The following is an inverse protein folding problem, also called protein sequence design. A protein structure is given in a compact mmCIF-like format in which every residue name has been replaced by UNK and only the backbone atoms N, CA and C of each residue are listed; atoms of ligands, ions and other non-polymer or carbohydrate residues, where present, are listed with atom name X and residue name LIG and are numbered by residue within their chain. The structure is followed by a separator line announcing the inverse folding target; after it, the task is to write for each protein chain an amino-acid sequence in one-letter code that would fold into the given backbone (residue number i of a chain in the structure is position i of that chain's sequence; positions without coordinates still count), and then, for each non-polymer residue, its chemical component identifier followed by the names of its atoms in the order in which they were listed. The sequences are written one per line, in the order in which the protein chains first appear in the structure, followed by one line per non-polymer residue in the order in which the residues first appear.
data_IF_101077105328
#
_entry.id   IF_101077105328
#
_cell.length_a   1.000
_cell.length_b   1.000
_cell.length_c   1.000
_cell.angle_alpha   90.00
_cell.angle_beta   90.00
_cell.angle_gamma   90.00
#
_symmetry.space_group_name_H-M   'P 1'
#
loop_
_entity.id
_entity.type
_entity.pdbx_description
1 polymer ?
#
# COMPACT_ATOMS: atom_id res chain seq x y z
N UNK A 1 -9.29 0.44 7.62
CA UNK A 1 -8.86 0.42 8.68
C UNK A 1 -9.43 -1.13 9.31
N UNK A 2 -8.61 -1.17 10.73
CA UNK A 2 -8.62 -2.62 11.33
C UNK A 2 -10.07 -1.99 12.40
N UNK A 3 -10.39 -3.57 12.73
CA UNK A 3 -11.46 -3.60 13.94
C UNK A 3 -11.18 -4.58 14.76
N UNK A 4 -11.34 -4.06 16.30
CA UNK A 4 -11.24 -5.17 17.46
C UNK A 4 -13.05 -5.83 17.68
N UNK A 5 -13.69 -5.30 17.17
CA UNK A 5 -14.90 -5.94 17.22
C UNK A 5 -15.54 -7.77 17.43
N UNK A 6 -15.86 -8.13 18.25
CA UNK A 6 -16.12 -9.25 17.96
C UNK A 6 -17.25 -9.66 17.76
N UNK A 7 -18.11 -8.76 16.94
CA UNK A 7 -19.22 -8.75 16.04
C UNK A 7 -19.28 -8.07 14.91
N UNK A 8 -18.34 -7.68 14.74
CA UNK A 8 -17.86 -7.05 13.06
C UNK A 8 -19.16 -8.46 11.87
N UNK A 9 -19.76 -7.50 11.41
CA UNK A 9 -20.22 -8.09 10.17
C UNK A 9 -19.94 -9.27 9.42
N UNK A 10 -19.38 -10.32 9.45
CA UNK A 10 -18.82 -11.16 8.12
C UNK A 10 -19.94 -12.07 7.01
N UNK A 11 -20.22 -11.78 5.97
CA UNK A 11 -20.59 -11.72 4.48
C UNK A 11 -20.08 -12.33 4.03
N UNK A 12 -19.61 -13.68 3.05
CA UNK A 12 -18.95 -14.37 2.51
C UNK A 12 -17.52 -13.83 2.38
N UNK A 13 -16.83 -13.44 3.58
CA UNK A 13 -15.71 -13.04 3.70
C UNK A 13 -14.01 -13.48 3.06
N UNK A 14 -13.31 -12.80 2.80
CA UNK A 14 -12.02 -13.67 2.55
C UNK A 14 -11.53 -14.44 3.46
N UNK A 15 -11.36 -13.42 5.09
CA UNK A 15 -11.50 -14.47 5.86
C UNK A 15 -12.69 -14.30 6.91
N UNK A 16 -13.55 -15.51 7.55
CA UNK A 16 -14.71 -15.18 8.28
C UNK A 16 -13.97 -15.12 9.99
N UNK A 17 -12.83 -15.13 10.25
CA UNK A 17 -12.63 -15.22 11.67
C UNK A 17 -11.30 -14.01 11.99
N UNK A 18 -11.38 -12.86 13.20
CA UNK A 18 -10.25 -11.91 13.14
C UNK A 18 -9.32 -12.69 13.95
N UNK A 19 -8.34 -12.94 13.63
CA UNK A 19 -6.62 -13.67 14.00
C UNK A 19 -5.87 -13.12 15.16
N UNK A 20 -6.11 -11.99 15.36
CA UNK A 20 -5.14 -10.88 16.00
C UNK A 20 -5.96 -10.30 17.04
N UNK A 21 -5.00 -8.95 17.04
CA UNK A 21 -5.51 -7.92 17.97
C UNK A 21 -6.54 -6.91 17.30
N UNK A 22 -5.76 -6.90 16.03
CA UNK A 22 -6.73 -5.97 15.09
C UNK A 22 -6.31 -6.35 13.97
N UNK A 23 -7.49 -6.87 13.30
CA UNK A 23 -7.49 -7.05 11.51
C UNK A 23 -7.96 -6.33 10.29
N UNK A 24 -7.40 -6.20 9.50
CA UNK A 24 -7.71 -5.07 8.54
C UNK A 24 -8.90 -5.96 7.70
N UNK A 25 -9.81 -5.08 7.61
CA UNK A 25 -11.29 -5.83 6.72
C UNK A 25 -11.80 -4.91 5.64
N UNK A 26 -12.15 -5.70 5.09
CA UNK A 26 -12.78 -5.62 3.25
C UNK A 26 -14.38 -5.71 3.15
N UNK A 27 -15.04 -4.73 3.32
CA UNK A 27 -16.45 -4.62 3.37
C UNK A 27 -16.92 -4.26 1.29
N UNK A 28 -17.78 -4.89 1.15
CA UNK A 28 -18.76 -4.35 -0.32
C UNK A 28 -20.08 -4.10 -0.05
N UNK A 29 -20.86 -3.18 -0.25
CA UNK A 29 -21.75 -2.77 -0.66
C UNK A 29 -22.44 -2.69 -1.28
N UNK A 30 -24.06 -3.32 -1.44
CA UNK A 30 -24.52 -3.06 -3.11
C UNK A 30 -24.90 -1.75 -3.24
N UNK A 31 -24.83 -1.34 -4.42
CA UNK A 31 -24.99 -0.40 -4.99
C UNK A 31 -26.05 0.75 -4.84
N UNK A 32 -27.37 0.57 -3.69
CA UNK A 32 -28.57 0.98 -3.31
C UNK A 32 -28.17 0.85 -2.09
N UNK A 33 -27.18 0.78 -1.37
CA UNK A 33 -26.91 0.85 -0.06
C UNK A 33 -27.57 0.21 1.15
N UNK A 34 -28.05 -1.15 0.56
CA UNK A 34 -29.08 -1.79 1.56
C UNK A 34 -28.84 -2.90 2.17
N UNK A 35 -27.59 -3.37 1.61
CA UNK A 35 -27.14 -4.47 1.88
C UNK A 35 -25.86 -4.72 1.66
N UNK A 36 -24.87 -5.66 2.85
CA UNK A 36 -23.70 -6.26 2.34
C UNK A 36 -23.39 -7.15 1.53
N UNK A 37 -22.69 -7.00 0.32
CA UNK A 37 -22.67 -7.97 -0.70
C UNK A 37 -21.20 -8.52 -0.20
N UNK A 38 -20.48 -8.48 0.33
CA UNK A 38 -19.45 -9.09 1.33
C UNK A 38 -18.97 -8.44 2.06
N UNK A 39 -18.27 -8.82 2.90
CA UNK A 39 -17.57 -8.79 4.47
C UNK A 39 -16.65 -9.18 4.93
N UNK A 40 -15.89 -9.17 5.47
CA UNK A 40 -14.32 -9.66 6.26
C UNK A 40 -13.30 -9.43 6.16
N UNK A 41 -12.59 -10.50 6.63
CA UNK A 41 -11.07 -9.69 7.34
C UNK A 41 -9.83 -10.38 6.68
N UNK A 42 -8.74 -9.60 6.78
CA UNK A 42 -7.28 -10.13 6.34
C UNK A 42 -6.72 -9.45 7.50
N UNK A 43 -5.62 -10.49 7.83
CA UNK A 43 -4.62 -10.19 8.93
C UNK A 43 -4.05 -11.36 9.60
N UNK A 44 -3.15 -11.44 10.08
CA UNK A 44 -2.74 -12.33 11.21
C UNK A 44 -3.04 -11.83 12.40
N UNK A 45 -1.84 -12.65 13.30
CA UNK A 45 -2.30 -12.59 15.05
C UNK A 45 -1.49 -11.78 15.25
N UNK A 46 -1.05 -10.20 15.00
CA UNK A 46 -0.98 -9.08 15.18
C UNK A 46 -1.98 -8.30 14.88
N UNK A 47 -1.33 -7.01 14.94
CA UNK A 47 -2.16 -5.81 14.33
C UNK A 47 -2.04 -5.79 12.67
N UNK A 48 -2.85 -5.44 11.95
CA UNK A 48 -3.35 -5.12 10.91
C UNK A 48 -4.19 -3.66 10.40
N UNK A 49 -3.26 -3.28 9.67
CA UNK A 49 -4.40 -1.95 8.87
C UNK A 49 -4.79 -1.91 7.59
N UNK A 50 -5.72 -2.04 7.41
CA UNK A 50 -5.78 -1.41 5.94
C UNK A 50 -6.00 0.24 5.69
N UNK A 51 -5.21 0.58 4.84
CA UNK A 51 -5.23 1.92 4.98
C UNK A 51 -5.58 2.55 3.35
N UNK A 52 -5.46 2.13 2.47
CA UNK A 52 -6.03 2.17 1.57
C UNK A 52 -7.09 0.99 0.38
N UNK A 53 -7.95 1.39 -0.55
CA UNK A 53 -8.47 0.97 -1.56
C UNK A 53 -8.56 0.83 -3.08
N UNK A 54 -8.12 -0.07 -4.22
CA UNK A 54 -8.66 0.40 -5.16
C UNK A 54 -9.74 -0.88 -5.87
N UNK A 55 -10.43 -0.55 -7.20
CA UNK A 55 -11.34 -1.77 -6.92
C UNK A 55 -11.13 -1.31 -8.95
N UNK A 56 -10.98 -3.39 -9.51
CA UNK A 56 -10.89 -3.34 -10.55
C UNK A 56 -12.40 -3.21 -11.56
N UNK A 57 -12.30 -3.04 -13.17
CA UNK A 57 -12.98 -3.28 -13.98
C UNK A 57 -13.96 -4.86 -13.57
N UNK A 58 -13.42 -5.47 -12.95
CA UNK A 58 -14.28 -6.68 -12.81
C UNK A 58 -14.63 -6.99 -11.30
N UNK A 59 -14.26 -6.21 -10.73
CA UNK A 59 -15.09 -5.75 -9.59
C UNK A 59 -13.88 -6.54 -8.09
N UNK A 60 -12.84 -6.94 -8.62
CA UNK A 60 -11.42 -7.39 -7.41
C UNK A 60 -10.87 -5.46 -7.05
N UNK A 61 -10.80 -6.30 -5.06
CA UNK A 61 -10.55 -5.30 -4.58
C UNK A 61 -8.78 -5.23 -4.21
N UNK A 62 -8.36 -4.31 -4.51
CA UNK A 62 -6.68 -4.10 -4.13
C UNK A 62 -7.07 -3.39 -2.76
N UNK A 63 -5.85 -3.92 -2.08
CA UNK A 63 -5.95 -3.58 -0.69
C UNK A 63 -4.42 -3.55 -0.35
N UNK A 64 -3.98 -2.11 0.24
CA UNK A 64 -2.56 -1.76 1.07
C UNK A 64 -3.22 -1.33 2.52
N UNK A 65 -2.03 -2.09 2.84
CA UNK A 65 -1.75 -0.97 4.59
C UNK A 65 -0.95 -1.48 5.49
N UNK A 66 -0.77 -1.42 6.23
CA UNK A 66 0.34 -1.86 7.35
C UNK A 66 -0.02 -3.26 7.92
N UNK A 67 1.06 -4.11 8.02
CA UNK A 67 1.03 -5.84 9.27
C UNK A 67 2.27 -5.42 9.86
N UNK A 68 1.64 -5.92 11.56
CA UNK A 68 2.86 -6.52 12.80
C UNK A 68 2.86 -7.98 12.47
N UNK A 69 2.46 -8.15 11.83
CA UNK A 69 1.95 -10.06 11.73
C UNK A 69 2.81 -10.67 10.91
N UNK A 70 3.51 -11.60 11.77
CA UNK A 70 4.71 -12.71 10.79
C UNK A 70 3.86 -13.88 10.19
N UNK A 71 2.31 -13.82 10.65
CA UNK A 71 1.88 -14.68 9.95
C UNK A 71 0.28 -14.24 8.91
N UNK A 72 0.49 -12.63 8.41
CA UNK A 72 -0.08 -13.00 7.43
C UNK A 72 -0.31 -13.45 6.18
N UNK A 73 -1.40 -13.31 5.71
CA UNK A 73 -1.79 -13.84 4.64
C UNK A 73 -0.89 -14.01 3.61
N UNK A 74 -0.05 -14.98 2.92
CA UNK A 74 0.37 -15.26 1.96
C UNK A 74 0.13 -16.12 1.03
N UNK A 75 -0.13 -15.70 -0.28
CA UNK A 75 -0.92 -17.35 -1.42
C UNK A 75 0.46 -16.42 -2.71
N UNK A 76 0.44 -15.65 -3.28
CA UNK A 76 1.10 -15.04 -4.05
C UNK A 76 1.63 -13.70 -4.03
N UNK A 77 3.19 -13.61 -4.28
CA UNK A 77 3.76 -12.38 -3.44
C UNK A 77 5.18 -12.43 -4.31
N UNK A 78 5.64 -11.49 -4.61
CA UNK A 78 6.99 -11.03 -4.99
C UNK A 78 7.75 -11.26 -3.37
N UNK A 79 6.85 -10.67 -2.24
CA UNK A 79 7.18 -10.82 -0.94
C UNK A 79 6.49 -12.02 -0.17
N UNK A 80 6.63 -13.38 0.32
CA UNK A 80 6.16 -13.96 1.37
C UNK A 80 6.66 -14.10 2.74
N UNK A 81 7.75 -13.37 2.80
CA UNK A 81 7.88 -12.84 4.28
C UNK A 81 8.17 -11.78 5.04
N UNK A 82 8.02 -11.84 6.31
CA UNK A 82 8.21 -10.47 7.25
C UNK A 82 9.53 -9.89 7.49
N UNK A 83 9.70 -9.15 6.62
CA UNK A 83 11.45 -8.52 6.52
C UNK A 83 11.70 -7.92 8.25
N UNK A 84 10.68 -7.78 8.66
CA UNK A 84 11.23 -6.37 10.50
C UNK A 84 10.00 -5.89 10.73
N UNK A 85 10.38 -4.97 11.77
CA UNK A 85 9.60 -3.69 11.90
C UNK A 85 8.02 -4.08 11.98
N UNK A 86 7.64 -3.02 10.74
CA UNK A 86 6.47 -3.51 10.57
C UNK A 86 6.14 -3.18 8.55
N UNK A 87 5.77 -4.32 8.32
CA UNK A 87 5.65 -4.31 6.56
C UNK A 87 4.56 -3.26 5.88
N UNK A 88 4.56 -2.92 4.83
CA UNK A 88 3.19 -2.64 4.25
C UNK A 88 2.83 -4.38 3.54
N UNK A 89 1.78 -4.03 3.51
CA UNK A 89 1.11 -4.84 2.58
C UNK A 89 0.31 -4.64 1.22
N UNK A 90 0.55 -5.79 0.19
CA UNK A 90 -0.95 -5.97 -0.80
C UNK A 90 -1.57 -6.75 -0.73
N UNK A 91 -2.94 -7.13 -1.14
CA UNK A 91 -3.74 -8.03 -0.91
C UNK A 91 -4.46 -7.79 -2.43
N UNK A 92 -4.82 -8.58 -2.77
CA UNK A 92 -6.01 -8.53 -4.31
C UNK A 92 -7.53 -9.70 -4.15
N UNK A 93 -8.47 -9.10 -3.49
CA UNK A 93 -9.63 -10.11 -3.06
C UNK A 93 -10.44 -10.14 -4.11
N UNK A 94 -10.91 -11.07 -4.70
CA UNK A 94 -11.64 -11.87 -5.74
C UNK A 94 -13.09 -10.75 -5.52
N UNK A 95 -13.77 -10.85 -6.87
CA UNK A 95 -14.96 -9.17 -6.72
C UNK A 95 -16.48 -10.39 -6.07
N UNK A 96 -16.40 -11.65 -5.74
CA UNK A 96 -17.21 -12.49 -5.09
C UNK A 96 -16.90 -12.48 -3.54
N UNK A 97 -15.62 -11.81 -3.06
CA UNK A 97 -15.50 -11.68 -1.65
C UNK A 97 -14.96 -12.99 -1.00
N UNK A 98 -14.81 -14.35 -1.40
CA UNK A 98 -14.69 -15.93 -1.16
C UNK A 98 -13.23 -15.73 -1.16
N UNK A 99 -12.35 -15.31 -1.23
CA UNK A 99 -11.05 -15.32 -0.83
C UNK A 99 -10.00 -14.04 -1.53
N UNK A 100 -8.26 -14.87 -1.96
CA UNK A 100 -7.50 -13.73 -2.04
C UNK A 100 -7.35 -14.19 -3.55
N UNK A 101 -6.81 -13.59 -4.67
CA UNK A 101 -5.99 -13.56 -5.60
C UNK A 101 -4.69 -13.97 -5.82
N UNK A 102 -4.19 -13.21 -4.75
CA UNK A 102 -2.93 -12.72 -4.23
C UNK A 102 -2.73 -11.92 -3.16
N UNK A 103 -1.83 -12.10 -2.39
CA UNK A 103 -1.48 -11.14 -0.92
C UNK A 103 0.09 -11.29 -0.51
N UNK A 104 0.73 -10.62 0.19
CA UNK A 104 1.72 -10.60 0.26
C UNK A 104 2.58 -9.60 1.00
N UNK A 105 3.53 -9.17 1.46
CA UNK A 105 4.00 -8.17 2.35
C UNK A 105 4.93 -7.04 1.06
N UNK A 106 4.95 -6.29 1.89
CA UNK A 106 6.01 -4.95 0.70
C UNK A 106 6.73 -4.10 1.77
N UNK A 107 8.58 -4.59 2.13
CA UNK A 107 8.71 -4.20 3.21
C UNK A 107 10.42 -4.68 3.59
N UNK A 108 11.00 -3.80 4.15
CA UNK A 108 12.43 -4.30 4.33
C UNK A 108 12.17 -4.69 6.34
N UNK A 109 13.49 -4.51 6.66
CA UNK A 109 13.92 -4.47 7.99
C UNK A 109 13.83 -3.51 8.81
N UNK A 110 12.96 -2.59 8.97
CA UNK A 110 12.24 -1.55 9.37
C UNK A 110 10.72 -1.20 9.09
N UNK A 111 10.55 -0.12 9.13
CA UNK A 111 8.89 0.43 9.60
C UNK A 111 8.84 0.57 7.69
N UNK A 112 7.61 0.04 7.47
CA UNK A 112 6.78 0.08 5.87
C UNK A 112 5.37 0.35 6.27
N UNK A 113 5.29 1.11 5.50
CA UNK A 113 3.32 1.71 5.67
C UNK A 113 3.45 1.66 4.65
N UNK A 114 2.01 1.06 3.81
CA UNK A 114 1.34 1.81 2.71
C UNK A 114 0.22 2.57 2.60
N UNK A 115 0.03 3.38 2.19
CA UNK A 115 -0.44 4.53 2.57
C UNK A 115 -1.69 4.65 1.22
N UNK A 116 -1.40 4.15 0.21
CA UNK A 116 -2.19 4.37 -1.26
C UNK A 116 -2.03 3.15 -2.57
N UNK A 117 -3.24 2.51 -2.97
CA UNK A 117 -3.22 2.00 -3.65
C UNK A 117 -3.95 2.01 -4.89
N UNK A 118 -3.59 2.35 -6.08
CA UNK A 118 -4.67 2.27 -7.48
C UNK A 118 -4.32 1.04 -8.42
N UNK A 119 -4.59 1.06 -9.44
CA UNK A 119 -4.79 0.10 -9.96
C UNK A 119 -4.96 0.61 -11.41
N UNK A 120 -4.22 0.14 -12.54
CA UNK A 120 -4.69 0.10 -14.27
C UNK A 120 -5.42 -0.76 -15.04
N UNK A 121 -5.73 -0.02 -16.18
CA UNK A 121 -6.62 -1.20 -16.79
C UNK A 121 -6.00 -2.51 -17.32
N UNK A 122 -5.22 -2.74 -17.19
CA UNK A 122 -4.10 -3.66 -17.16
C UNK A 122 -4.30 -5.12 -15.71
N UNK A 123 -4.68 -4.33 -14.87
CA UNK A 123 -4.44 -5.01 -13.52
C UNK A 123 -3.40 -5.15 -12.29
N UNK A 124 -2.90 -4.59 -13.15
CA UNK A 124 -1.47 -3.90 -12.35
C UNK A 124 -1.61 -3.10 -10.98
N UNK A 125 -1.05 -3.30 -9.78
CA UNK A 125 -1.35 -2.30 -8.88
C UNK A 125 -0.23 -1.81 -8.55
N UNK A 126 -0.55 -0.39 -8.07
CA UNK A 126 0.34 0.57 -7.34
C UNK A 126 0.23 0.93 -5.77
N UNK A 127 1.35 1.04 -5.52
CA UNK A 127 1.50 1.12 -4.08
C UNK A 127 2.07 1.84 -3.79
N UNK A 128 1.57 3.51 -3.25
CA UNK A 128 2.28 4.32 -2.32
C UNK A 128 2.41 4.10 -1.13
N UNK A 129 3.85 5.15 -0.20
CA UNK A 129 3.69 5.01 1.12
C UNK A 129 5.14 5.49 1.40
N UNK A 130 5.75 4.65 3.20
CA UNK A 130 6.51 5.56 3.38
C UNK A 130 7.91 4.08 4.04
N UNK A 131 8.68 4.34 3.83
CA UNK A 131 10.14 3.34 4.18
C UNK A 131 10.62 3.75 5.23
N UNK A 132 11.41 3.28 6.03
CA UNK A 132 12.53 3.35 6.95
C UNK A 132 13.58 2.92 6.60
N UNK A 133 13.25 1.48 5.51
CA UNK A 133 14.26 0.53 5.20
C UNK A 133 15.02 0.46 4.66
N UNK A 134 16.43 0.52 4.76
CA UNK A 134 17.39 0.32 3.72
C UNK A 134 17.80 -0.45 2.34
N UNK A 135 16.78 -1.81 2.76
CA UNK A 135 16.60 -2.72 2.42
C UNK A 135 14.97 -3.12 1.74
N UNK A 136 14.45 -2.24 1.47
CA UNK A 136 12.66 -2.06 0.86
C UNK A 136 13.04 -2.67 -0.58
N UNK A 137 12.26 -3.61 -1.01
CA UNK A 137 12.38 -4.31 -2.43
C UNK A 137 12.66 -2.93 -3.46
N UNK A 138 13.86 -2.77 -4.00
CA UNK A 138 13.69 -2.49 -5.01
C UNK A 138 13.65 -2.75 -6.42
N UNK A 139 13.71 -2.43 -7.97
CA UNK A 139 13.74 -3.18 -8.88
C UNK A 139 14.38 -1.95 -9.67
N UNK A 140 13.56 -1.08 -10.80
CA UNK A 140 14.14 0.03 -11.51
C UNK A 140 12.97 0.70 -10.91
N UNK A 141 13.05 2.15 -10.67
CA UNK A 141 12.93 3.32 -9.75
C UNK A 141 13.53 4.51 -10.19
N UNK A 142 12.25 5.30 -9.52
CA UNK A 142 13.20 6.94 -9.45
C UNK A 142 14.50 6.69 -8.72
N UNK A 143 14.57 6.00 -7.42
CA UNK A 143 15.96 5.87 -6.86
C UNK A 143 15.98 4.36 -6.56
N UNK A 144 16.97 3.73 -6.16
CA UNK A 144 17.00 2.79 -5.68
C UNK A 144 17.97 2.50 -4.32
N UNK A 145 18.14 3.64 -3.60
CA UNK A 145 18.61 3.75 -2.44
C UNK A 145 17.80 4.42 -1.54
N UNK A 146 18.14 4.69 -0.65
CA UNK A 146 17.30 4.98 1.09
C UNK A 146 18.51 6.40 0.79
N UNK A 147 17.74 7.29 0.98
CA UNK A 147 18.60 8.94 0.73
C UNK A 147 18.29 9.68 2.18
N UNK A 148 17.86 8.99 3.42
CA UNK A 148 18.29 9.44 4.71
C UNK A 148 17.00 9.84 5.64
N UNK A 149 16.84 10.86 6.65
CA UNK A 149 15.75 10.70 7.26
C UNK A 149 15.18 9.73 8.08
N UNK A 150 13.97 9.55 8.72
CA UNK A 150 13.32 8.83 9.43
C UNK A 150 12.71 7.39 8.34
N UNK A 151 12.07 8.36 7.10
CA UNK A 151 11.34 7.60 6.42
C UNK A 151 11.53 8.08 5.01
N UNK A 152 11.69 7.33 3.96
CA UNK A 152 11.20 7.99 2.48
C UNK A 152 10.35 7.68 1.52
N UNK A 153 9.59 8.57 1.17
CA UNK A 153 8.55 7.77 0.40
C UNK A 153 9.25 6.57 -0.58
N UNK A 154 7.82 5.95 -1.09
CA UNK A 154 7.99 5.05 -2.03
C UNK A 154 7.01 4.61 -2.84
N UNK A 155 7.40 4.03 -4.36
CA UNK A 155 6.13 3.78 -5.12
C UNK A 155 6.72 2.34 -5.93
N UNK A 156 5.63 1.61 -5.58
CA UNK A 156 5.73 0.07 -6.20
C UNK A 156 5.00 -0.24 -7.38
N UNK A 157 4.98 -0.65 -8.08
CA UNK A 157 3.95 -1.33 -9.31
C UNK A 157 4.47 -2.85 -9.40
N UNK A 158 3.19 -3.51 -8.42
CA UNK A 158 3.34 -4.98 -8.72
C UNK A 158 2.29 -5.18 -9.96
N UNK A 159 2.79 -6.55 -11.21
CA UNK A 159 2.33 -6.97 -12.08
C UNK A 159 1.12 -7.42 -11.59
N UNK A 160 0.08 -7.99 -12.48
CA UNK A 160 -1.60 -8.10 -12.42
C UNK A 160 -1.48 -9.68 -11.82
N UNK A 161 -0.24 -10.42 -12.26
CA UNK A 161 -0.39 -11.73 -11.54
C UNK A 161 -0.35 -11.51 -10.24
N UNK A 162 0.14 -10.40 -9.27
CA UNK A 162 0.75 -10.46 -7.75
C UNK A 162 2.39 -11.07 -7.46
N UNK A 163 2.95 -11.38 -8.35
CA UNK A 163 4.20 -12.65 -8.22
C UNK A 163 5.61 -12.07 -9.08
N UNK A 164 5.48 -10.49 -8.83
CA UNK A 164 6.80 -9.62 -9.77
C UNK A 164 6.41 -7.78 -9.60
N UNK A 165 7.53 -7.20 -9.03
CA UNK A 165 7.32 -6.11 -9.44
C UNK A 165 7.84 -5.60 -10.86
N UNK A 166 7.13 -4.73 -11.18
CA UNK A 166 7.40 -4.08 -12.90
C UNK A 166 8.37 -2.90 -12.66
N UNK A 167 7.96 -1.88 -11.20
CA UNK A 167 9.27 -1.28 -10.77
C UNK A 167 9.22 -1.08 -9.36
N UNK A 168 9.85 -0.38 -8.57
CA UNK A 168 9.98 -0.33 -7.31
C UNK A 168 11.00 0.68 -6.91
N UNK A 169 10.69 1.57 -6.21
CA UNK A 169 11.79 2.71 -5.75
C UNK A 169 11.53 3.62 -4.82
N UNK A 170 12.48 4.31 -4.07
CA UNK A 170 12.13 5.57 -3.12
C UNK A 170 12.13 6.52 -4.02
N UNK A 171 11.05 7.81 -3.06
CA UNK A 171 11.10 9.05 -3.50
C UNK A 171 11.78 10.18 -2.06
N UNK A 172 12.37 10.74 -2.30
CA UNK A 172 12.69 11.44 -1.09
C UNK A 172 13.99 11.93 -0.90
N UNK A 173 14.58 12.88 0.19
CA UNK A 173 15.88 13.53 -0.24
C UNK A 173 16.05 13.22 1.21
N UNK A 174 17.04 13.62 2.02
CA UNK A 174 17.83 13.76 3.34
C UNK A 174 17.37 13.47 4.91
N UNK A 175 16.11 14.39 4.49
CA UNK A 175 15.46 14.17 5.90
C UNK A 175 13.93 13.23 5.34
N UNK A 176 12.40 13.78 6.06
CA UNK A 176 11.48 12.84 6.13
C UNK A 176 10.83 13.07 5.21
N UNK A 177 10.19 11.83 4.42
CA UNK A 177 9.82 11.75 2.64
C UNK A 177 8.48 10.96 3.45
N UNK A 178 7.05 11.75 2.95
CA UNK A 178 6.34 10.30 3.03
C UNK A 178 5.01 10.43 1.84
N UNK A 179 4.65 9.73 1.26
CA UNK A 179 3.68 9.62 0.43
C UNK A 179 2.42 9.22 0.74
N UNK A 180 0.98 10.38 0.54
CA UNK A 180 -0.03 10.02 1.33
C UNK A 180 -1.67 9.10 0.19
N UNK A 181 -0.75 9.61 -0.95
CA UNK A 181 -1.75 9.23 -2.11
C UNK A 181 -1.33 9.07 -3.14
N UNK A 182 -1.97 8.02 -4.25
CA UNK A 182 -1.64 7.78 -5.59
C UNK A 182 -2.75 7.34 -6.00
N UNK A 183 -2.77 8.64 -7.21
CA UNK A 183 -3.60 8.46 -8.52
C UNK A 183 -2.97 8.01 -9.60
N UNK A 184 -3.74 7.57 -10.68
CA UNK A 184 -3.47 7.50 -12.30
C UNK A 184 -3.76 8.29 -13.25
N UNK A 185 -2.82 8.29 -14.48
CA UNK A 185 -3.28 9.10 -15.63
C UNK A 185 -3.91 8.37 -16.40
N UNK A 186 -4.53 8.71 -17.16
CA UNK A 186 -4.55 7.78 -18.73
C UNK A 186 -3.91 6.72 -19.11
N UNK A 187 -2.78 6.96 -19.10
CA UNK A 187 -1.17 6.48 -20.17
C UNK A 187 -1.05 5.56 -18.78
N UNK A 188 -1.24 5.67 -17.59
CA UNK A 188 -0.81 4.96 -16.55
C UNK A 188 0.59 4.92 -16.00
N UNK A 189 0.88 6.66 -16.09
CA UNK A 189 1.49 7.29 -15.38
C UNK A 189 0.84 7.63 -13.76
N UNK A 190 1.85 7.33 -13.04
CA UNK A 190 1.58 7.51 -11.71
C UNK A 190 1.82 8.77 -10.83
N UNK A 191 0.67 9.17 -10.19
CA UNK A 191 1.03 10.85 -9.52
C UNK A 191 0.90 10.27 -7.84
N UNK A 192 1.60 10.97 -7.34
CA UNK A 192 1.75 10.70 -5.81
C UNK A 192 1.77 12.17 -4.90
N UNK A 193 0.95 12.12 -4.01
CA UNK A 193 0.77 13.35 -3.36
C UNK A 193 1.30 12.64 -1.99
N UNK A 194 2.03 14.33 -0.99
CA UNK A 194 2.66 13.50 -0.03
C UNK A 194 3.17 14.93 1.10
N UNK A 195 4.44 14.28 2.08
CA UNK A 195 4.98 15.45 2.79
C UNK A 195 6.25 15.57 2.41
N UNK A 196 7.21 16.34 2.91
CA UNK A 196 8.79 16.31 2.95
C UNK A 196 9.42 17.27 3.64
N UNK A 197 10.45 17.04 4.73
CA UNK A 197 11.04 17.82 5.19
C UNK A 197 12.29 18.03 4.54
N UNK A 198 12.16 17.49 3.23
CA UNK A 198 13.67 17.48 2.57
C UNK A 198 14.29 18.49 1.54
N UNK A 199 15.15 19.15 1.94
CA UNK A 199 15.48 20.41 1.02
C UNK A 199 16.22 20.36 -0.12
N UNK A 200 16.87 18.81 -0.34
CA UNK A 200 17.03 18.45 -1.52
C UNK A 200 16.44 17.45 -1.74
N UNK A 201 14.97 17.30 -1.46
CA UNK A 201 14.03 16.22 -2.54
C UNK A 201 13.86 16.35 -4.00
N UNK A 202 13.68 15.13 -4.22
CA UNK A 202 13.82 15.31 -6.27
C UNK A 202 13.07 16.08 -6.98
N UNK A 203 13.40 17.20 -7.04
CA UNK A 203 12.37 18.13 -8.18
C UNK A 203 12.71 17.73 -9.45
N UNK A 204 11.77 17.41 -10.37
CA UNK A 204 12.46 17.11 -11.81
C UNK A 204 11.72 18.23 -13.08
N UNK A 205 10.34 18.97 -12.47
CA UNK A 205 9.47 19.73 -12.66
C UNK A 205 8.05 19.64 -12.15
N UNK A 206 7.70 21.40 -11.82
CA UNK A 206 6.66 21.97 -10.90
C UNK A 206 6.33 23.06 -10.52
N UNK A 207 5.09 23.50 -10.37
CA UNK A 207 4.89 24.91 -9.28
C UNK A 207 5.57 24.69 -8.31
N UNK A 208 6.49 25.72 -8.15
CA UNK A 208 7.36 26.04 -6.89
C UNK A 208 8.59 24.54 -6.66
N UNK A 209 10.07 25.32 -6.94
CA UNK A 209 11.06 23.78 -7.47
C UNK A 209 12.00 24.26 -5.91
N UNK A 210 11.61 24.48 -4.60
CA UNK A 210 12.05 25.08 -3.89
C UNK A 210 11.19 24.70 -2.56
N UNK A 211 12.27 23.58 -1.56
CA UNK A 211 11.99 24.02 -0.09
C UNK A 211 11.62 25.33 0.61
N UNK A 212 10.12 25.72 0.69
CA UNK A 212 9.61 26.79 1.13
C UNK A 212 9.82 27.19 3.07
N UNK A 213 10.76 26.48 3.55
CA UNK A 213 10.90 26.47 4.62
C UNK A 213 10.00 25.93 5.97
N UNK A 214 10.00 25.92 7.09
CA UNK A 214 9.31 25.00 8.23
C UNK A 214 9.63 23.41 8.48
N UNK A 215 8.47 22.90 8.71
CA UNK A 215 9.03 21.51 9.49
C UNK A 215 8.77 20.32 8.32
N UNK A 216 7.93 20.54 7.41
CA UNK A 216 7.72 20.02 5.99
C UNK A 216 6.76 20.66 4.86
N UNK A 217 7.43 20.37 3.86
CA UNK A 217 6.25 20.99 2.94
C UNK A 217 5.20 20.06 2.18
N UNK A 218 4.27 20.43 1.42
CA UNK A 218 3.61 19.32 0.40
C UNK A 218 4.64 19.28 -0.78
N UNK A 219 4.04 17.65 -1.33
CA UNK A 219 4.62 17.41 -2.93
C UNK A 219 3.45 16.60 -3.67
N UNK A 220 3.87 17.43 -4.73
CA UNK A 220 2.60 16.41 -5.76
C UNK A 220 3.80 16.06 -6.63
N UNK A 221 3.93 14.99 -7.39
CA UNK A 221 5.20 14.31 -7.91
C UNK A 221 4.71 13.26 -9.20
N UNK A 222 5.16 13.15 -10.09
CA UNK A 222 4.94 11.88 -11.25
C UNK A 222 5.87 11.63 -11.30
N UNK A 223 5.90 9.91 -11.27
CA UNK A 223 6.79 8.93 -11.17
C UNK A 223 6.71 7.83 -11.86
#
# INVERSE_FOLDING_TARGET
GGTWSSNFPTVIGPDPTNSGFSDAFVVKVNPDGTALLYAGFVGGTSYDYGNSIAVDAAGNAYVTGETWSNTFPTLVGPFLSYSGGIDAFLIKVNATGSGLDYAGYLGGSSEDLGTGVAVDSANNAYVTGRTGSNDFPTAVGPDLSFNGGLYDAFVTKVNAAGNGLIYSGYVGGTAWDEATDIALEADSNATITGGTGSSDFPVMTGPGLAYNGGDADAFVTRV
#
